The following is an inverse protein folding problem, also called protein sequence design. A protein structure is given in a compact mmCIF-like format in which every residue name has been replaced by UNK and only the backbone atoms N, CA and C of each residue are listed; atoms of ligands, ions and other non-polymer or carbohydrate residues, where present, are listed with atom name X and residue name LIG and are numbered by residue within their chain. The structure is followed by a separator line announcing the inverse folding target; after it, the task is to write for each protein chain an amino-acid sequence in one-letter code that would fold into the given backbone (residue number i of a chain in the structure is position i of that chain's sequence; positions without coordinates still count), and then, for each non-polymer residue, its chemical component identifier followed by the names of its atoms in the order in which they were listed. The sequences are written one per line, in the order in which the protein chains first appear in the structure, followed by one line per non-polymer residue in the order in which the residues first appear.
data_IF_648326499387
#
_entry.id   IF_648326499387
#
_cell.length_a   1.000
_cell.length_b   1.000
_cell.length_c   1.000
_cell.angle_alpha   90.00
_cell.angle_beta   90.00
_cell.angle_gamma   90.00
#
_symmetry.space_group_name_H-M   'P 1'
#
loop_
_entity.id
_entity.type
_entity.pdbx_description
1 polymer ?
#
# COMPACT_ATOMS: atom_id res chain seq x y z
N UNK A 1 19.05 61.77 12.71
CA UNK A 1 19.71 60.38 12.05
C UNK A 1 19.12 59.01 12.17
N UNK A 2 17.64 58.50 11.43
CA UNK A 2 17.05 57.46 12.10
C UNK A 2 16.95 56.38 10.78
N UNK A 3 17.29 55.45 10.92
CA UNK A 3 17.89 54.57 10.06
C UNK A 3 16.37 53.51 10.48
N UNK A 4 15.78 53.03 8.85
CA UNK A 4 15.01 52.64 8.47
C UNK A 4 15.38 51.04 8.57
N UNK A 5 14.31 50.08 8.90
CA UNK A 5 14.51 48.56 8.43
C UNK A 5 13.86 48.05 7.35
N UNK A 6 14.65 47.27 6.09
CA UNK A 6 13.82 46.70 4.92
C UNK A 6 13.44 45.60 5.71
N UNK A 7 11.92 45.60 4.96
CA UNK A 7 11.10 44.58 4.91
C UNK A 7 11.57 43.65 3.51
N UNK A 8 12.14 42.75 4.18
CA UNK A 8 12.72 41.92 2.62
C UNK A 8 12.52 39.99 3.13
N UNK A 9 11.21 39.96 3.44
CA UNK A 9 11.00 38.19 3.70
C UNK A 9 9.64 38.18 3.28
N UNK A 10 8.55 38.87 2.15
CA UNK A 10 7.30 38.79 2.03
C UNK A 10 7.12 37.80 0.47
N UNK A 11 8.65 38.19 -0.28
CA UNK A 11 8.53 37.22 -1.52
C UNK A 11 8.70 36.11 -1.83
N UNK A 12 9.56 35.12 -0.95
CA UNK A 12 9.63 33.98 -1.16
C UNK A 12 8.31 32.95 -0.79
N UNK A 13 7.60 34.01 0.51
CA UNK A 13 6.51 32.79 0.69
C UNK A 13 5.39 32.60 -0.65
N UNK A 14 5.38 33.81 -1.22
CA UNK A 14 4.38 34.34 -2.35
C UNK A 14 4.74 33.26 -3.51
N UNK A 15 6.08 32.96 -3.95
CA UNK A 15 6.30 32.33 -5.18
C UNK A 15 6.50 31.00 -4.66
N UNK A 16 6.34 30.62 -3.25
CA UNK A 16 6.09 28.81 -3.01
C UNK A 16 4.83 28.68 -3.01
N UNK A 17 3.53 29.72 -2.59
CA UNK A 17 2.45 29.62 -2.13
C UNK A 17 1.89 29.16 -3.96
N UNK A 18 2.19 30.34 -4.62
CA UNK A 18 2.21 30.09 -6.41
C UNK A 18 2.80 29.06 -7.09
N UNK A 19 3.75 28.28 -6.49
CA UNK A 19 4.18 27.01 -6.93
C UNK A 19 3.27 25.98 -6.65
N UNK A 20 3.18 25.85 -5.70
CA UNK A 20 2.27 24.46 -4.64
C UNK A 20 0.86 25.07 -5.33
N UNK A 21 0.12 25.91 -5.84
CA UNK A 21 -1.13 26.28 -6.14
C UNK A 21 -0.92 25.79 -7.68
N UNK A 22 -0.46 26.19 -8.67
CA UNK A 22 -0.04 25.90 -9.63
C UNK A 22 0.19 24.40 -10.12
N UNK A 23 1.04 23.89 -9.13
CA UNK A 23 1.47 22.44 -8.93
C UNK A 23 0.19 21.60 -9.17
N UNK A 24 -0.74 21.68 -7.97
CA UNK A 24 -2.00 21.76 -7.34
C UNK A 24 -2.82 21.53 -8.63
N UNK A 25 -3.27 22.93 -9.20
CA UNK A 25 -3.96 23.54 -10.66
C UNK A 25 -3.90 22.06 -12.15
N UNK A 26 -2.24 22.14 -12.42
CA UNK A 26 -2.05 21.01 -12.91
C UNK A 26 -1.99 19.14 -12.67
N UNK A 27 -2.35 18.78 -11.30
CA UNK A 27 -2.95 17.61 -11.19
C UNK A 27 -4.15 17.13 -10.77
N UNK A 28 -4.90 18.29 -10.16
CA UNK A 28 -6.44 18.37 -10.23
C UNK A 28 -6.75 18.02 -11.41
N UNK A 29 -6.84 18.92 -12.64
CA UNK A 29 -6.77 18.72 -14.06
C UNK A 29 -6.80 17.51 -14.41
N UNK A 30 -5.55 16.87 -14.19
CA UNK A 30 -4.90 15.45 -14.56
C UNK A 30 -5.89 14.53 -14.15
N UNK A 31 -6.23 14.12 -12.39
CA UNK A 31 -7.21 13.77 -11.94
C UNK A 31 -8.89 14.02 -12.39
N UNK A 32 -8.85 15.05 -13.04
CA UNK A 32 -10.57 15.67 -13.59
C UNK A 32 -10.19 14.95 -14.91
N UNK A 33 -8.88 15.15 -15.75
CA UNK A 33 -9.10 14.55 -17.34
C UNK A 33 -9.06 12.78 -17.71
N UNK A 34 -8.35 12.32 -16.27
CA UNK A 34 -9.03 11.12 -16.29
C UNK A 34 -10.14 10.61 -15.46
N UNK A 35 -10.65 11.27 -14.76
CA UNK A 35 -12.19 11.03 -13.96
C UNK A 35 -13.24 11.09 -15.93
N UNK A 36 -12.63 12.62 -16.35
CA UNK A 36 -13.94 13.39 -17.51
C UNK A 36 -14.45 11.46 -18.60
N UNK A 37 -12.86 10.94 -18.69
CA UNK A 37 -12.93 9.35 -19.62
C UNK A 37 -13.46 8.53 -19.26
N UNK A 38 -13.16 8.31 -17.69
CA UNK A 38 -13.71 7.43 -16.53
C UNK A 38 -14.93 7.27 -16.10
N UNK A 39 -15.59 8.37 -16.46
CA UNK A 39 -17.26 8.32 -16.02
C UNK A 39 -18.23 7.64 -16.63
N UNK A 40 -17.87 7.12 -17.53
CA UNK A 40 -18.96 6.48 -18.40
C UNK A 40 -18.97 4.69 -18.39
N UNK A 41 -17.61 4.36 -18.49
CA UNK A 41 -17.01 2.68 -18.45
C UNK A 41 -16.05 2.32 -17.84
N UNK A 42 -15.58 1.25 -17.71
CA UNK A 42 -14.19 0.86 -17.29
C UNK A 42 -12.88 1.17 -17.70
N UNK A 43 -11.75 1.30 -17.22
CA UNK A 43 -10.69 1.74 -18.64
C UNK A 43 -10.12 0.10 -19.00
N UNK A 44 -10.01 -0.20 -20.38
CA UNK A 44 -9.45 -0.94 -20.88
C UNK A 44 -8.08 -1.02 -20.72
N UNK A 45 -7.56 -2.40 -20.84
CA UNK A 45 -6.29 -2.38 -19.98
C UNK A 45 -5.15 -1.45 -20.83
N UNK A 46 -5.61 -1.20 -22.46
CA UNK A 46 -4.92 -0.43 -23.17
C UNK A 46 -4.82 1.05 -22.44
N UNK A 47 -5.99 1.66 -22.16
CA UNK A 47 -5.92 2.83 -21.22
C UNK A 47 -4.82 2.51 -20.14
N UNK A 48 -5.47 1.97 -19.06
CA UNK A 48 -4.82 1.60 -18.38
C UNK A 48 -3.12 1.42 -18.44
N UNK A 49 -2.29 0.59 -19.19
CA UNK A 49 -0.70 0.92 -19.66
C UNK A 49 -0.55 2.40 -20.43
N UNK A 50 -1.38 3.13 -21.04
CA UNK A 50 -0.87 4.08 -21.60
C UNK A 50 -0.81 5.00 -20.08
N UNK A 51 -1.81 4.96 -19.67
CA UNK A 51 -1.55 6.11 -18.39
C UNK A 51 -0.33 5.67 -17.52
N UNK A 52 -0.56 4.84 -16.84
CA UNK A 52 0.80 4.14 -16.43
C UNK A 52 2.09 4.56 -17.03
N UNK A 53 1.94 4.35 -18.17
CA UNK A 53 3.32 4.84 -19.04
C UNK A 53 3.82 6.43 -18.78
N UNK A 54 2.68 7.12 -18.49
CA UNK A 54 2.58 8.49 -18.30
C UNK A 54 3.18 9.10 -16.79
N UNK A 55 2.82 8.29 -15.81
CA UNK A 55 3.22 8.50 -14.43
C UNK A 55 4.58 8.53 -14.08
N UNK A 56 4.96 9.30 -13.18
CA UNK A 56 6.81 9.49 -12.86
C UNK A 56 6.78 9.73 -11.92
N UNK A 57 7.78 8.85 -10.86
CA UNK A 57 7.95 9.01 -9.45
C UNK A 57 7.04 9.17 -8.60
N UNK A 58 7.30 8.94 -7.18
CA UNK A 58 6.25 8.54 -5.89
C UNK A 58 5.97 9.75 -5.86
N UNK A 59 4.81 10.10 -5.35
CA UNK A 59 4.05 11.45 -4.73
C UNK A 59 4.17 11.22 -3.29
N UNK A 60 5.17 10.68 -2.52
CA UNK A 60 5.90 10.88 -1.64
C UNK A 60 7.00 11.12 -1.02
N UNK A 61 7.58 10.99 -0.19
CA UNK A 61 8.84 11.80 0.46
C UNK A 61 10.29 10.48 -0.13
N UNK A 62 10.80 10.57 -0.71
CA UNK A 62 11.84 9.46 -1.13
C UNK A 62 12.59 8.47 0.11
N UNK A 63 12.70 9.66 1.28
CA UNK A 63 13.00 8.81 2.50
C UNK A 63 12.46 8.17 2.94
N UNK A 64 10.85 7.63 2.50
CA UNK A 64 9.98 6.40 2.83
C UNK A 64 9.66 5.42 1.74
N UNK A 65 10.18 5.71 0.49
CA UNK A 65 10.57 4.32 -0.30
C UNK A 65 10.67 3.31 -0.03
N UNK A 66 9.93 2.14 0.36
CA UNK A 66 10.83 0.92 0.83
C UNK A 66 10.50 1.07 2.41
N UNK A 67 9.75 1.88 3.38
CA UNK A 67 9.42 2.00 4.71
C UNK A 67 9.32 0.61 5.09
N UNK A 68 7.67 0.16 4.85
CA UNK A 68 6.95 -0.81 5.24
C UNK A 68 8.16 -2.12 4.74
N UNK A 69 8.91 -2.40 4.20
CA UNK A 69 10.23 -3.24 4.63
C UNK A 69 10.73 -3.39 5.56
N UNK A 70 11.10 -2.35 6.54
CA UNK A 70 11.58 -2.41 7.97
C UNK A 70 10.70 -2.90 8.95
N UNK A 71 9.44 -3.26 8.78
CA UNK A 71 8.26 -3.45 9.56
C UNK A 71 8.58 -4.65 10.36
N UNK A 72 8.43 -4.93 11.67
CA UNK A 72 8.26 -3.24 12.55
C UNK A 72 8.59 -2.26 13.13
N UNK A 73 8.12 -1.44 12.57
CA UNK A 73 8.95 0.14 13.11
C UNK A 73 9.16 0.00 14.82
N UNK A 74 10.68 0.92 14.43
CA UNK A 74 11.10 1.61 16.04
C UNK A 74 9.70 2.73 16.80
N UNK A 75 9.59 2.84 17.73
CA UNK A 75 8.24 3.64 18.09
C UNK A 75 8.97 5.60 17.30
N UNK A 76 10.09 5.96 17.31
CA UNK A 76 10.89 7.18 16.74
C UNK A 76 10.58 6.84 15.40
N UNK A 77 10.19 5.93 14.24
CA UNK A 77 10.30 5.78 13.09
C UNK A 77 8.49 5.84 13.10
N UNK A 78 7.45 5.30 13.71
CA UNK A 78 6.09 5.31 13.97
C UNK A 78 5.85 6.69 14.23
N UNK A 79 6.51 7.11 15.02
CA UNK A 79 6.41 9.22 15.52
C UNK A 79 7.11 9.79 14.28
N UNK A 80 8.00 9.38 13.46
CA UNK A 80 8.48 10.22 12.42
C UNK A 80 6.74 10.43 11.18
N UNK A 81 6.56 8.90 11.04
CA UNK A 81 5.46 8.91 10.17
C UNK A 81 4.37 9.80 10.25
N UNK A 82 3.89 9.66 11.64
CA UNK A 82 2.67 10.65 12.06
C UNK A 82 3.25 11.95 11.92
N UNK A 83 4.28 12.61 12.41
CA UNK A 83 4.41 13.82 12.30
C UNK A 83 4.28 14.06 10.92
N UNK A 84 4.88 13.61 10.04
CA UNK A 84 4.73 13.97 8.45
C UNK A 84 3.12 13.70 8.10
N UNK A 85 2.20 13.74 8.48
CA UNK A 85 1.11 13.68 8.21
C UNK A 85 0.92 12.28 7.61
N UNK A 86 1.02 10.93 8.42
CA UNK A 86 0.96 9.25 7.59
C UNK A 86 -0.08 9.03 8.70
N UNK A 87 -1.00 8.60 8.08
CA UNK A 87 -2.06 7.19 8.99
C UNK A 87 -1.28 6.22 8.56
N UNK A 88 -1.19 5.34 9.42
CA UNK A 88 -0.58 3.90 9.33
C UNK A 88 -2.17 2.80 9.64
N UNK A 89 -2.34 2.22 8.58
CA UNK A 89 -3.26 1.05 8.48
C UNK A 89 -2.24 -0.35 9.04
N UNK A 90 -2.98 -1.24 9.50
CA UNK A 90 -2.21 -3.03 10.07
C UNK A 90 -3.15 -3.34 9.86
N UNK A 91 -3.58 -4.45 9.61
CA UNK A 91 -4.43 -5.76 9.82
C UNK A 91 -3.01 -7.21 9.32
N UNK A 92 -3.13 -8.15 9.96
CA UNK A 92 -3.11 -9.29 10.18
C UNK A 92 -3.82 -10.33 10.12
N UNK A 93 -4.31 -11.46 9.64
CA UNK A 93 -5.46 -12.53 9.84
C UNK A 93 -4.71 -14.06 9.21
N UNK A 94 -5.10 -14.93 10.21
CA UNK A 94 -4.67 -16.26 9.88
C UNK A 94 -5.75 -16.87 8.50
N UNK A 95 -4.83 -17.54 8.04
CA UNK A 95 -5.15 -18.07 6.56
C UNK A 95 -5.03 -19.29 6.12
N UNK A 96 -4.16 -19.91 7.18
CA UNK A 96 -4.28 -21.38 7.32
C UNK A 96 -3.18 -21.74 8.15
N UNK A 97 -2.80 -23.16 7.64
CA UNK A 97 -1.33 -23.69 8.09
C UNK A 97 -0.99 -24.62 7.66
N UNK A 98 0.43 -24.78 7.64
CA UNK A 98 1.43 -25.49 6.80
C UNK A 98 2.01 -25.14 5.40
N UNK A 99 2.84 -25.94 4.64
CA UNK A 99 3.75 -25.20 3.90
C UNK A 99 3.05 -25.53 2.34
N UNK A 100 2.00 -26.27 2.81
CA UNK A 100 0.67 -26.08 1.61
C UNK A 100 -0.17 -24.73 1.31
N UNK A 101 -0.62 -24.36 2.51
CA UNK A 101 -1.40 -22.98 2.90
C UNK A 101 -0.23 -22.04 2.53
N UNK A 102 0.81 -22.12 2.48
CA UNK A 102 1.84 -21.00 2.26
C UNK A 102 1.93 -20.46 0.90
N UNK A 103 1.90 -21.52 -0.07
CA UNK A 103 2.29 -21.51 -1.31
C UNK A 103 0.97 -21.18 -1.85
N UNK A 104 0.05 -21.64 -1.82
CA UNK A 104 -1.34 -20.72 -2.12
C UNK A 104 -1.47 -19.62 -1.77
N UNK A 105 -0.99 -19.16 -0.84
CA UNK A 105 -1.36 -17.74 -0.46
C UNK A 105 -0.35 -16.82 -0.66
N UNK A 106 1.21 -17.53 -1.18
CA UNK A 106 2.10 -16.62 -2.14
C UNK A 106 1.55 -16.56 -3.53
N UNK A 107 0.93 -17.51 -4.03
CA UNK A 107 0.42 -17.87 -5.79
C UNK A 107 -0.61 -16.48 -5.42
N UNK A 108 -1.46 -16.50 -5.09
CA UNK A 108 -2.40 -15.80 -4.72
C UNK A 108 -2.48 -14.70 -4.79
N UNK A 109 -1.45 -14.18 -3.82
CA UNK A 109 -0.82 -13.14 -3.56
C UNK A 109 -0.25 -12.67 -5.01
N UNK A 110 0.95 -13.21 -5.86
CA UNK A 110 1.33 -13.34 -6.89
C UNK A 110 0.60 -13.03 -8.28
N UNK A 111 -0.57 -13.32 -8.25
CA UNK A 111 -1.52 -13.64 -9.21
C UNK A 111 -2.52 -12.78 -8.91
N UNK A 112 -2.15 -11.31 -8.09
CA UNK A 112 -3.46 -10.35 -7.47
C UNK A 112 -4.81 -10.91 -7.05
N UNK A 113 -5.02 -12.28 -6.31
CA UNK A 113 -6.59 -12.33 -6.08
C UNK A 113 -7.18 -11.80 -5.39
N UNK A 114 -5.87 -11.32 -4.19
CA UNK A 114 -6.45 -10.56 -3.28
C UNK A 114 -6.92 -8.97 -3.31
N UNK A 115 -6.75 -8.61 -4.72
CA UNK A 115 -6.94 -7.48 -4.83
C UNK A 115 -8.33 -7.81 -6.49
N UNK A 116 -9.01 -8.64 -6.15
CA UNK A 116 -9.95 -8.96 -7.56
C UNK A 116 -11.67 -8.75 -6.41
N UNK A 117 -12.01 -7.86 -5.88
CA UNK A 117 -12.55 -7.51 -4.87
C UNK A 117 -14.32 -6.98 -5.70
N UNK A 118 -14.55 -7.33 -7.12
CA UNK A 118 -15.77 -6.30 -8.17
C UNK A 118 -15.26 -4.81 -8.31
N UNK A 119 -15.60 -4.05 -6.61
CA UNK A 119 -15.38 -2.71 -7.29
C UNK A 119 -13.98 -2.04 -7.20
N UNK A 120 -12.77 -3.47 -6.59
CA UNK A 120 -10.85 -2.74 -7.21
C UNK A 120 -10.87 -3.96 -7.64
N UNK A 121 -9.41 -3.65 -8.36
CA UNK A 121 -8.50 -4.57 -9.26
C UNK A 121 -7.45 -4.40 -9.85
N UNK A 122 -6.89 -5.53 -9.81
CA UNK A 122 -5.41 -5.36 -10.54
C UNK A 122 -5.15 -6.15 -12.27
N UNK A 123 -4.66 -6.04 -12.87
CA UNK A 123 -4.27 -6.72 -14.40
C UNK A 123 -3.54 -7.73 -14.18
N UNK A 124 -4.31 -9.23 -13.47
CA UNK A 124 -3.32 -10.38 -13.65
C UNK A 124 -2.03 -10.76 -13.94
N UNK A 125 -2.16 -10.06 -15.75
CA UNK A 125 -1.12 -10.22 -16.67
C UNK A 125 -0.02 -9.59 -15.73
N UNK A 126 -0.10 -8.83 -14.70
CA UNK A 126 0.87 -7.43 -14.05
C UNK A 126 1.78 -8.25 -13.28
N UNK A 127 3.71 -8.64 -13.90
CA UNK A 127 4.13 -8.92 -12.84
C UNK A 127 4.47 -7.86 -12.02
N UNK A 128 4.87 -8.92 -10.53
CA UNK A 128 5.03 -8.19 -9.60
C UNK A 128 6.83 -7.94 -9.34
N UNK A 129 7.56 -7.36 -10.20
CA UNK A 129 8.76 -6.67 -10.26
C UNK A 129 8.88 -5.67 -9.75
N UNK A 130 10.27 -4.99 -8.89
CA UNK A 130 11.09 -4.35 -8.30
C UNK A 130 11.03 -3.12 -9.60
N UNK A 131 10.47 -2.02 -9.59
CA UNK A 131 10.32 -1.14 -10.31
C UNK A 131 9.15 -1.16 -11.06
N UNK A 132 8.35 -1.91 -11.55
CA UNK A 132 7.37 -2.82 -11.95
C UNK A 132 5.77 -2.00 -11.86
N UNK A 133 5.34 -1.24 -12.37
CA UNK A 133 4.54 -0.06 -12.53
C UNK A 133 2.97 -1.22 -12.65
N UNK A 134 1.74 -0.64 -11.89
CA UNK A 134 0.67 -1.49 -11.71
C UNK A 134 -0.37 -0.32 -11.54
N UNK A 135 -1.54 -0.72 -11.81
CA UNK A 135 -3.02 0.29 -11.63
C UNK A 135 -3.93 -0.79 -10.72
N UNK A 136 -4.58 0.09 -10.00
CA UNK A 136 -5.45 -0.39 -8.95
C UNK A 136 -6.72 -0.06 -9.58
N UNK A 137 -7.47 -0.38 -10.20
CA UNK A 137 -8.37 0.09 -10.87
C UNK A 137 -9.73 0.10 -10.00
N UNK A 138 -10.69 1.50 -9.59
CA UNK A 138 -11.44 0.97 -8.71
C UNK A 138 -12.64 1.62 -9.17
N UNK A 139 -13.93 1.10 -8.89
CA UNK A 139 -14.90 2.22 -8.96
C UNK A 139 -15.62 2.68 -8.10
N UNK A 140 -15.16 4.14 -7.61
CA UNK A 140 -15.79 5.36 -6.75
C UNK A 140 -17.20 5.42 -7.20
N UNK A 141 -17.91 5.79 -6.09
CA UNK A 141 -19.63 5.68 -6.60
C UNK A 141 -19.96 5.96 -8.17
N UNK A 142 -19.50 7.25 -8.42
CA UNK A 142 -19.88 7.57 -9.69
C UNK A 142 -18.60 8.17 -11.32
N UNK A 143 -17.53 7.04 -10.52
CA UNK A 143 -16.24 7.00 -11.63
C UNK A 143 -15.57 5.95 -11.40
N UNK A 144 -15.10 5.56 -12.31
CA UNK A 144 -13.91 4.64 -12.34
C UNK A 144 -12.53 5.48 -12.04
N UNK A 145 -11.56 5.12 -11.41
CA UNK A 145 -10.46 5.65 -11.68
C UNK A 145 -9.13 4.37 -11.57
N UNK A 146 -8.16 5.01 -11.68
CA UNK A 146 -6.78 4.21 -12.25
C UNK A 146 -5.59 4.85 -11.16
N UNK A 147 -5.69 3.98 -9.74
CA UNK A 147 -4.55 4.84 -9.12
C UNK A 147 -2.98 3.85 -9.63
N UNK A 148 -2.22 4.75 -9.53
CA UNK A 148 -1.02 4.50 -10.23
C UNK A 148 0.04 4.00 -9.11
N UNK A 149 1.19 3.11 -9.29
CA UNK A 149 1.54 2.67 -8.04
C UNK A 149 2.90 1.55 -9.10
N UNK A 150 3.92 1.82 -8.18
CA UNK A 150 5.36 1.26 -8.59
C UNK A 150 5.84 0.49 -7.14
N UNK A 151 5.92 -1.04 -7.47
CA UNK A 151 6.54 -2.18 -6.46
C UNK A 151 7.72 -1.24 -6.14
N UNK A 152 7.73 -1.27 -4.88
CA UNK A 152 9.49 -0.41 -4.21
C UNK A 152 10.23 -1.69 -3.81
N UNK A 153 10.09 -2.62 -3.37
CA UNK A 153 10.63 -3.93 -3.43
C UNK A 153 9.78 -5.09 -3.49
N UNK A 154 10.57 -6.37 -3.50
CA UNK A 154 10.32 -7.09 -3.23
C UNK A 154 11.21 -8.41 -2.42
N UNK A 155 9.93 -8.94 -1.66
CA UNK A 155 10.72 -9.70 -0.62
C UNK A 155 10.55 -11.09 -0.60
N UNK A 156 10.97 -12.15 -0.93
CA UNK A 156 10.78 -13.57 -1.22
C UNK A 156 11.76 -14.66 -0.68
N UNK A 157 11.77 -15.16 0.49
CA UNK A 157 13.29 -16.03 1.20
C UNK A 157 12.41 -16.46 2.50
N UNK A 158 13.50 -17.58 3.71
CA UNK A 158 13.25 -17.22 4.10
C UNK A 158 13.86 -16.36 5.32
N UNK A 159 13.05 -15.56 6.66
CA UNK A 159 13.68 -15.09 7.95
C UNK A 159 14.21 -15.95 8.59
N UNK A 160 14.83 -15.86 9.77
CA UNK A 160 15.24 -16.44 10.72
C UNK A 160 14.12 -15.44 11.71
N UNK A 161 13.32 -16.51 12.35
CA UNK A 161 12.15 -15.96 13.14
C UNK A 161 12.34 -14.95 14.49
N UNK A 162 13.68 -14.26 14.19
CA UNK A 162 13.36 -12.99 15.28
C UNK A 162 12.82 -12.00 15.25
N UNK A 163 11.72 -11.65 13.89
CA UNK A 163 11.36 -9.97 13.99
C UNK A 163 10.17 -9.53 14.69
N UNK A 164 9.03 -10.98 14.70
CA UNK A 164 8.00 -11.39 15.04
C UNK A 164 7.58 -11.24 16.02
N UNK A 165 8.34 -10.98 17.58
CA UNK A 165 8.28 -10.83 19.02
C UNK A 165 8.43 -9.23 19.45
N UNK A 166 7.66 -8.33 19.20
CA UNK A 166 7.68 -7.13 20.21
C UNK A 166 6.18 -6.97 20.56
N UNK A 167 5.77 -7.19 21.41
CA UNK A 167 5.00 -6.74 22.66
C UNK A 167 4.45 -7.11 23.71
N UNK A 168 4.84 -7.53 24.62
CA UNK A 168 4.40 -8.00 25.85
C UNK A 168 3.39 -9.27 26.06
N UNK A 169 4.51 -10.59 26.59
CA UNK A 169 3.96 -11.06 27.39
C UNK A 169 5.06 -12.03 28.32
N UNK A 170 5.57 -11.75 29.13
CA UNK A 170 6.51 -12.35 30.50
C UNK A 170 5.68 -12.75 30.94
N UNK A 171 6.51 -14.33 31.15
CA UNK A 171 6.61 -15.54 31.81
C UNK A 171 7.46 -16.74 31.75
N UNK A 172 8.47 -16.65 32.03
CA UNK A 172 9.46 -17.97 32.70
C UNK A 172 9.07 -19.39 32.12
N UNK A 173 9.89 -19.33 30.89
CA UNK A 173 10.89 -20.72 30.99
C UNK A 173 12.09 -20.83 30.28
N UNK A 174 13.24 -21.47 30.34
CA UNK A 174 14.18 -20.92 30.02
C UNK A 174 14.10 -22.30 28.95
N UNK A 175 13.88 -22.37 27.43
CA UNK A 175 14.37 -23.29 26.53
C UNK A 175 14.96 -22.98 25.75
N UNK A 176 16.24 -22.98 24.99
CA UNK A 176 16.79 -22.85 23.61
C UNK A 176 15.90 -22.74 22.68
N UNK A 177 15.47 -22.02 22.13
CA UNK A 177 14.73 -22.02 21.03
C UNK A 177 15.39 -22.33 19.90
N UNK A 178 15.82 -23.12 19.66
CA UNK A 178 16.12 -23.15 17.92
C UNK A 178 14.66 -22.28 17.16
N UNK A 179 15.19 -21.34 16.94
CA UNK A 179 13.96 -20.62 15.92
C UNK A 179 14.30 -21.02 14.57
N UNK A 180 12.94 -21.80 14.17
CA UNK A 180 12.78 -22.08 12.82
C UNK A 180 13.07 -21.52 11.70
N UNK A 181 13.19 -21.51 10.35
CA UNK A 181 13.01 -20.59 10.18
C UNK A 181 11.73 -20.39 9.56
N UNK A 182 11.13 -19.19 9.24
CA UNK A 182 9.84 -18.67 8.78
C UNK A 182 9.89 -18.39 7.40
N UNK A 183 9.00 -18.34 6.18
CA UNK A 183 8.82 -18.10 4.76
C UNK A 183 8.60 -17.36 4.42
N UNK A 184 8.78 -16.03 4.17
CA UNK A 184 7.81 -15.23 3.94
C UNK A 184 8.02 -14.86 1.98
N UNK A 185 6.62 -14.04 1.55
CA UNK A 185 6.66 -13.40 0.17
C UNK A 185 6.11 -12.13 0.91
N UNK A 186 6.33 -10.98 0.35
CA UNK A 186 6.00 -9.87 0.55
C UNK A 186 6.21 -8.85 -0.44
N UNK A 187 5.59 -7.70 -0.49
CA UNK A 187 6.16 -6.35 -1.88
C UNK A 187 5.02 -5.26 -1.17
N UNK A 188 6.12 -4.27 -1.38
CA UNK A 188 5.56 -2.63 -1.01
C UNK A 188 5.50 -1.84 -2.52
N UNK A 189 3.75 -1.79 -3.01
CA UNK A 189 3.43 -0.45 -3.64
C UNK A 189 3.20 0.59 -3.14
N UNK A 190 4.60 1.49 -4.03
CA UNK A 190 5.02 2.60 -3.61
C UNK A 190 3.65 3.83 -4.37
N UNK A 191 2.60 4.67 -3.82
CA UNK A 191 1.84 5.69 -4.88
C UNK A 191 2.85 6.23 -6.08
N UNK A 192 2.18 6.60 -6.69
CA UNK A 192 3.01 7.54 -7.87
C UNK A 192 2.39 8.84 -8.36
N UNK A 193 2.53 9.48 -8.75
CA UNK A 193 1.61 11.04 -9.38
C UNK A 193 0.47 10.44 -10.09
N UNK A 194 -0.47 10.96 -9.66
CA UNK A 194 -2.07 10.49 -10.15
C UNK A 194 -3.01 9.86 -9.01
N UNK A 195 -2.12 9.27 -8.20
CA UNK A 195 -3.13 8.83 -7.23
C UNK A 195 -3.65 9.77 -5.87
N UNK A 196 -4.80 9.24 -5.74
CA UNK A 196 -5.93 10.28 -5.00
C UNK A 196 -4.61 10.13 -3.53
N UNK A 197 -4.38 9.63 -2.93
CA UNK A 197 -2.88 8.74 -1.75
C UNK A 197 -2.22 9.29 -1.95
N UNK A 198 -0.72 9.55 -1.23
CA UNK A 198 0.60 9.69 -1.33
C UNK A 198 0.78 8.42 -0.23
N UNK A 199 1.69 7.92 0.09
CA UNK A 199 2.59 6.34 0.78
C UNK A 199 2.94 5.11 0.13
N UNK A 200 2.10 3.79 0.86
CA UNK A 200 3.15 2.75 0.81
C UNK A 200 2.39 1.65 1.36
N UNK A 201 1.81 1.13 0.69
CA UNK A 201 1.46 -0.17 0.84
C UNK A 201 1.85 -1.92 1.04
N UNK A 202 2.35 -2.82 1.85
CA UNK A 202 2.59 -3.72 1.83
C UNK A 202 1.83 -5.13 2.12
N UNK A 203 2.13 -6.27 0.93
CA UNK A 203 0.99 -7.33 1.16
C UNK A 203 2.16 -8.24 1.50
N UNK A 204 1.73 -8.91 2.25
CA UNK A 204 2.65 -10.17 2.90
C UNK A 204 2.17 -11.10 3.22
N UNK A 205 2.65 -12.17 2.79
CA UNK A 205 2.09 -13.83 3.52
C UNK A 205 3.53 -14.12 4.01
N UNK A 206 3.29 -15.04 5.23
CA UNK A 206 4.03 -15.66 6.14
C UNK A 206 4.11 -16.87 6.89
N UNK A 207 4.43 -17.72 6.85
CA UNK A 207 4.39 -19.21 7.44
C UNK A 207 5.72 -19.45 8.79
N UNK A 208 4.86 -19.30 9.94
CA UNK A 208 5.74 -19.87 10.86
C UNK A 208 5.46 -21.25 11.20
N UNK A 209 7.25 -21.68 10.83
CA UNK A 209 7.46 -22.57 10.89
C UNK A 209 7.49 -23.87 13.04
N UNK A 210 7.57 -22.24 13.62
CA UNK A 210 7.26 -22.92 15.02
C UNK A 210 5.90 -23.44 15.63
N UNK A 211 4.67 -22.29 15.34
CA UNK A 211 3.35 -22.84 15.14
C UNK A 211 2.49 -23.65 14.03
N UNK A 212 3.33 -24.09 12.48
CA UNK A 212 2.92 -23.81 11.72
C UNK A 212 1.52 -23.16 10.82
N UNK A 213 1.40 -21.55 11.52
CA UNK A 213 0.30 -20.36 10.91
C UNK A 213 1.17 -20.01 9.95
N UNK A 214 0.00 -19.63 9.19
CA UNK A 214 0.28 -18.73 7.57
C UNK A 214 -0.76 -17.63 7.91
N UNK A 215 -0.18 -16.57 7.68
CA UNK A 215 -0.52 -14.96 8.07
C UNK A 215 -0.39 -14.72 6.53
N UNK A 216 -1.83 -13.74 6.58
CA UNK A 216 -1.42 -12.93 5.52
C UNK A 216 -1.56 -11.55 6.14
N UNK A 217 -0.87 -10.53 5.30
CA UNK A 217 -0.70 -9.55 6.11
C UNK A 217 -1.22 -8.00 5.19
N UNK A 218 -1.57 -7.07 5.21
CA UNK A 218 -1.73 -5.25 4.89
C UNK A 218 -0.81 -5.06 5.89
N UNK A 219 -0.26 -4.05 5.41
CA UNK A 219 0.55 -2.72 6.02
C UNK A 219 0.92 -1.42 5.37
N UNK A 220 -0.27 -0.46 5.31
CA UNK A 220 0.46 0.76 5.00
C UNK A 220 0.59 1.70 5.90
N UNK A 221 1.35 2.94 5.26
CA UNK A 221 1.40 4.63 5.47
C UNK A 221 0.48 5.23 4.71
N UNK A 222 -0.49 5.80 4.33
CA UNK A 222 -0.63 6.79 3.62
C UNK A 222 -1.32 8.20 4.11
N UNK A 223 -1.48 9.21 3.32
CA UNK A 223 -2.03 11.05 3.51
C UNK A 223 -2.87 11.28 1.96
N UNK A 224 -3.70 12.17 2.41
CA UNK A 224 -4.23 12.71 1.18
C UNK A 224 -3.32 13.89 0.02
N UNK A 225 -3.01 12.74 -0.95
CA UNK A 225 -2.27 13.42 -2.27
C UNK A 225 -2.30 15.00 -2.65
N UNK A 226 -3.79 14.99 -2.63
CA UNK A 226 -4.71 16.44 -2.84
C UNK A 226 -5.40 16.93 -2.46
N UNK A 227 -5.41 18.53 -2.32
CA UNK A 227 -6.23 19.30 -1.25
C UNK A 227 -7.92 18.56 -1.17
N UNK A 228 -8.32 18.53 -2.68
CA UNK A 228 -9.68 17.36 -3.14
C UNK A 228 -9.77 16.45 -2.52
N UNK A 229 -8.93 15.95 -1.97
CA UNK A 229 -9.25 14.38 -1.73
C UNK A 229 -8.93 14.53 0.17
N UNK A 230 -8.97 15.39 0.25
CA UNK A 230 -9.14 16.02 1.95
C UNK A 230 -10.54 15.87 2.35
N UNK A 231 -11.17 16.33 1.43
CA UNK A 231 -12.72 16.87 1.29
C UNK A 231 -13.38 15.28 1.35
N UNK A 232 -13.28 14.27 0.35
CA UNK A 232 -13.33 13.25 0.03
C UNK A 232 -12.77 12.10 1.11
N UNK A 233 -11.91 13.03 1.86
CA UNK A 233 -11.00 11.47 2.75
C UNK A 233 -11.79 10.82 3.61
N UNK A 234 -12.91 11.02 4.48
CA UNK A 234 -13.75 9.95 4.95
C UNK A 234 -14.72 8.63 3.97
N UNK A 235 -14.25 9.31 2.64
CA UNK A 235 -15.03 8.48 1.81
C UNK A 235 -13.77 7.32 1.74
N UNK A 236 -12.79 7.39 1.12
CA UNK A 236 -11.20 7.32 1.35
C UNK A 236 -10.80 5.75 2.61
N UNK A 237 -11.46 6.84 3.88
CA UNK A 237 -10.92 5.63 4.68
C UNK A 237 -12.10 4.83 5.05
N UNK A 238 -13.37 4.71 4.58
CA UNK A 238 -14.50 3.65 4.42
C UNK A 238 -13.80 2.47 3.42
N UNK A 239 -13.29 3.30 2.12
CA UNK A 239 -13.00 2.45 1.59
C UNK A 239 -11.53 1.50 1.72
N UNK A 240 -10.79 2.31 2.48
CA UNK A 240 -9.42 1.17 2.55
C UNK A 240 -9.96 0.45 3.89
N UNK A 241 -10.90 0.58 5.14
CA UNK A 241 -11.22 -0.06 5.68
C UNK A 241 -12.15 -1.74 4.97
N UNK A 242 -12.69 -1.01 3.64
CA UNK A 242 -13.40 -2.03 2.89
C UNK A 242 -12.78 -3.27 2.27
N UNK A 243 -11.67 -2.35 1.70
CA UNK A 243 -10.40 -2.95 0.97
C UNK A 243 -9.73 -3.99 1.76
N UNK A 244 -9.06 -3.64 3.14
CA UNK A 244 -8.69 -4.74 4.18
C UNK A 244 -9.53 -5.94 4.83
N UNK A 245 -10.58 -5.80 4.70
CA UNK A 245 -11.33 -6.68 5.01
C UNK A 245 -12.12 -7.53 4.00
N UNK A 246 -12.31 -7.21 2.96
CA UNK A 246 -12.84 -8.07 1.57
C UNK A 246 -11.39 -8.34 1.22
N UNK A 247 -10.42 -8.26 0.89
CA UNK A 247 -9.11 -8.91 0.48
C UNK A 247 -8.40 -9.95 1.48
N UNK A 248 -8.94 -9.47 2.88
CA UNK A 248 -8.61 -10.66 3.86
C UNK A 248 -9.26 -12.00 3.67
N UNK A 249 -10.99 -11.57 3.89
CA UNK A 249 -11.53 -12.54 3.14
C UNK A 249 -11.55 -13.25 2.16
N UNK A 250 -10.93 -12.56 1.03
CA UNK A 250 -10.91 -13.02 -0.55
C UNK A 250 -9.62 -14.12 -0.92
N UNK A 251 -8.50 -13.71 0.10
CA UNK A 251 -7.47 -14.60 0.65
C UNK A 251 -7.69 -15.81 1.46
N UNK A 252 -8.64 -15.57 2.57
CA UNK A 252 -9.20 -16.75 3.22
C UNK A 252 -9.78 -18.10 2.32
N UNK A 253 -11.10 -17.11 1.81
CA UNK A 253 -12.22 -18.14 0.97
C UNK A 253 -11.07 -18.55 -0.34
N UNK A 254 -9.82 -18.20 -1.29
CA UNK A 254 -9.36 -18.80 -1.96
C UNK A 254 -8.56 -20.14 -1.13
N UNK A 255 -7.79 -19.82 -0.18
CA UNK A 255 -6.92 -20.79 0.58
C UNK A 255 -7.81 -21.93 0.54
N UNK A 256 -9.16 -21.83 0.89
CA UNK A 256 -9.60 -22.81 1.60
C UNK A 256 -10.66 -23.73 0.36
N UNK A 257 -11.32 -23.06 -0.81
CA UNK A 257 -11.41 -23.36 -1.53
C UNK A 257 -10.75 -24.60 -2.79
N UNK A 258 -9.41 -24.39 -2.63
CA UNK A 258 -8.80 -25.31 -3.21
C UNK A 258 -8.46 -26.56 -2.50
N UNK A 259 -8.68 -26.39 -1.34
CA UNK A 259 -8.61 -27.69 -0.44
C UNK A 259 -9.55 -28.67 -0.98
N UNK A 260 -8.87 -29.99 -1.41
CA UNK A 260 -9.87 -31.28 -2.45
C UNK A 260 -10.82 -31.69 -1.21
N UNK A 261 -12.30 -31.18 -2.01
CA UNK A 261 -13.08 -32.05 -1.37
C UNK A 261 -12.76 -33.48 -0.36
N UNK A 262 -12.59 -33.41 1.00
CA UNK A 262 -12.48 -34.34 1.72
C UNK A 262 -13.71 -35.67 0.94
N UNK A 263 -12.73 -36.94 0.73
CA UNK A 263 -13.47 -38.09 0.01
C UNK A 263 -13.65 -39.15 1.09
#
# INVERSE_FOLDING_TARGET
MVRQPAFHVQHKGALRLKRLLRSSSAEIEFVASVSRHCLRARPSTQEEKSFLSSCQGYNYDEKYVGATSEAPWSADRLDQLKRDGFIINHTRVKVGAGPHAFARAKDKLQNWRHLQLGWASVDPSTPIKVGGKFGIVVHEMVAWLVNPLQVAYLRDGQEEAETCRSSVEQRNEMKPATSKASQAFAFGGGTLRGHLLAGEERFAVEWNEEDDSVWYEILSFSKPAHFLTVAGFPVLRFQQKLFVKQSSEAMIREINNDMPLKG
#
